data_IF_608856126915
#
_entry.id   IF_608856126915
#
_cell.length_a   1.000
_cell.length_b   1.000
_cell.length_c   1.000
_cell.angle_alpha   90.00
_cell.angle_beta   90.00
_cell.angle_gamma   90.00
#
_symmetry.space_group_name_H-M   'P 1'
#
loop_
_entity.id
_entity.type
_entity.pdbx_description
1 polymer ?
#
# COMPACT_ATOMS: atom_id res chain seq x y z
N UNK A 1 32.28 -33.51 -4.92
CA UNK A 1 32.45 -32.23 -5.80
C UNK A 1 31.50 -32.19 -6.89
N UNK A 2 30.26 -31.85 -6.20
CA UNK A 2 29.49 -31.97 -7.39
C UNK A 2 28.41 -30.57 -7.38
N UNK A 3 28.58 -30.01 -8.92
CA UNK A 3 27.99 -28.50 -9.02
C UNK A 3 26.95 -27.93 -8.56
N UNK A 4 27.26 -26.85 -7.45
CA UNK A 4 26.19 -26.21 -7.11
C UNK A 4 26.50 -25.77 -8.10
N UNK A 5 25.79 -25.61 -9.00
CA UNK A 5 25.71 -24.78 -10.43
C UNK A 5 24.04 -23.74 -10.29
N UNK A 6 23.97 -22.92 -10.27
CA UNK A 6 23.02 -21.86 -10.74
C UNK A 6 21.32 -21.90 -10.61
N UNK A 7 21.07 -21.93 -9.72
CA UNK A 7 19.78 -21.55 -9.38
C UNK A 7 19.82 -20.14 -8.93
N UNK A 8 20.76 -19.25 -10.21
CA UNK A 8 20.62 -18.09 -10.26
C UNK A 8 19.04 -17.67 -10.87
N UNK A 9 18.18 -17.59 -9.39
CA UNK A 9 16.98 -16.37 -10.04
C UNK A 9 17.59 -15.44 -10.83
N UNK A 10 16.23 -15.19 -12.14
CA UNK A 10 16.95 -14.40 -13.16
C UNK A 10 16.99 -13.28 -12.27
N UNK A 11 18.04 -12.35 -12.28
CA UNK A 11 17.77 -11.18 -11.38
C UNK A 11 17.17 -9.97 -12.21
N UNK A 12 17.36 -9.56 -13.49
CA UNK A 12 16.22 -9.55 -14.32
C UNK A 12 14.62 -9.14 -14.42
N UNK A 13 14.50 -10.39 -14.14
CA UNK A 13 12.74 -10.80 -13.88
C UNK A 13 12.63 -10.42 -12.51
N UNK A 14 13.47 -10.63 -11.81
CA UNK A 14 13.16 -10.04 -10.24
C UNK A 14 12.55 -8.42 -9.91
N UNK A 15 13.57 -7.99 -10.90
CA UNK A 15 13.42 -6.53 -10.62
C UNK A 15 12.33 -5.86 -11.63
N UNK A 16 12.28 -7.12 -12.56
CA UNK A 16 10.77 -6.33 -13.31
C UNK A 16 9.55 -7.14 -12.75
N UNK A 17 9.52 -7.61 -11.93
CA UNK A 17 7.93 -8.08 -10.41
C UNK A 17 8.52 -7.24 -10.07
N UNK A 18 9.08 -6.32 -9.42
CA UNK A 18 9.03 -5.10 -8.41
C UNK A 18 8.27 -3.96 -9.11
N UNK A 19 8.78 -3.42 -10.65
CA UNK A 19 8.41 -2.35 -11.42
C UNK A 19 6.60 -2.40 -11.40
N UNK A 20 6.47 -4.27 -12.08
CA UNK A 20 5.40 -4.57 -12.14
C UNK A 20 4.39 -4.12 -10.92
N UNK A 21 5.06 -4.76 -9.62
CA UNK A 21 3.86 -4.54 -8.55
C UNK A 21 3.79 -3.41 -7.98
N UNK A 22 5.51 -2.65 -8.69
CA UNK A 22 4.83 -1.25 -7.98
C UNK A 22 3.92 -0.03 -8.42
N UNK A 23 3.83 -0.66 -9.75
CA UNK A 23 2.60 0.12 -10.88
C UNK A 23 1.07 -0.41 -10.15
N UNK A 24 1.06 -1.76 -10.26
CA UNK A 24 -0.17 -2.13 -9.55
C UNK A 24 -0.76 -1.53 -8.40
N UNK A 25 0.15 -1.35 -7.75
CA UNK A 25 0.10 -0.82 -5.90
C UNK A 25 -0.26 0.57 -5.97
N UNK A 26 0.36 1.42 -7.10
CA UNK A 26 0.19 2.50 -7.30
C UNK A 26 -1.07 3.02 -8.37
N UNK A 27 -2.07 2.19 -8.63
CA UNK A 27 -2.88 2.17 -9.18
C UNK A 27 -4.06 1.67 -8.26
N UNK A 28 -3.70 1.05 -6.91
CA UNK A 28 -4.76 0.18 -6.66
C UNK A 28 -5.07 1.28 -5.02
N UNK A 29 -3.66 2.05 -4.32
CA UNK A 29 -3.48 2.90 -3.59
C UNK A 29 -4.04 4.18 -3.93
N UNK A 30 -3.70 5.06 -5.42
CA UNK A 30 -4.39 5.98 -6.07
C UNK A 30 -5.74 6.44 -6.12
N UNK A 31 -6.44 5.00 -6.57
CA UNK A 31 -7.91 5.07 -6.52
C UNK A 31 -8.32 4.89 -5.30
N UNK A 32 -7.68 4.55 -3.90
CA UNK A 32 -8.14 4.63 -2.87
C UNK A 32 -8.06 5.99 -2.39
N UNK A 33 -6.63 6.56 -2.50
CA UNK A 33 -6.73 7.98 -2.45
C UNK A 33 -7.24 9.28 -3.05
N UNK A 34 -8.13 8.91 -4.31
CA UNK A 34 -8.90 9.78 -4.90
C UNK A 34 -10.04 10.04 -4.59
N UNK A 35 -10.60 9.08 -3.77
CA UNK A 35 -11.99 9.24 -3.12
C UNK A 35 -12.01 10.72 -2.67
N UNK A 36 -11.16 11.27 -1.75
CA UNK A 36 -11.12 12.42 -1.36
C UNK A 36 -11.80 13.54 -2.26
N UNK A 37 -11.54 13.31 -3.43
CA UNK A 37 -11.06 14.34 -4.85
C UNK A 37 -13.17 14.22 -4.80
N UNK A 38 -13.53 13.09 -4.87
CA UNK A 38 -14.64 12.96 -5.71
C UNK A 38 -15.94 13.06 -3.99
N UNK A 39 -15.40 13.23 -3.03
CA UNK A 39 -16.26 13.43 -2.12
C UNK A 39 -17.37 14.91 -2.57
N UNK A 40 -16.65 16.01 -3.00
CA UNK A 40 -17.66 16.79 -2.99
C UNK A 40 -18.68 17.15 -3.88
N UNK A 41 -17.82 16.53 -5.51
CA UNK A 41 -19.24 16.37 -6.08
C UNK A 41 -20.07 15.37 -6.42
N UNK A 42 -19.74 13.87 -5.72
CA UNK A 42 -20.68 13.58 -5.12
C UNK A 42 -21.83 13.48 -4.22
N UNK A 43 -21.40 14.64 -3.06
CA UNK A 43 -21.96 15.18 -2.55
C UNK A 43 -22.97 16.05 -2.70
N UNK A 44 -22.55 17.01 -3.59
CA UNK A 44 -23.14 17.49 -4.51
C UNK A 44 -24.45 17.58 -5.34
N UNK A 45 -24.43 16.57 -6.17
CA UNK A 45 -25.09 15.73 -7.06
C UNK A 45 -26.22 14.86 -6.42
N UNK A 46 -25.87 14.16 -5.70
CA UNK A 46 -26.63 13.31 -4.82
C UNK A 46 -27.31 13.80 -3.69
N UNK A 47 -26.61 15.30 -2.61
CA UNK A 47 -27.13 15.34 -1.51
C UNK A 47 -26.84 14.54 -0.50
N UNK A 48 -25.45 13.80 -0.85
CA UNK A 48 -25.30 13.03 -0.13
C UNK A 48 -24.48 13.60 1.48
N UNK A 49 -24.55 13.28 2.21
CA UNK A 49 -24.00 13.67 3.48
C UNK A 49 -21.92 13.23 3.82
N UNK A 50 -21.74 14.32 3.69
CA UNK A 50 -19.99 14.39 4.08
C UNK A 50 -19.22 12.97 4.88
N UNK A 51 -20.39 12.56 5.71
CA UNK A 51 -20.13 11.07 6.82
C UNK A 51 -20.45 10.31 5.77
N UNK A 52 -21.79 10.10 5.01
CA UNK A 52 -21.87 8.86 3.90
C UNK A 52 -20.94 8.72 2.78
N UNK A 53 -20.16 10.09 2.18
CA UNK A 53 -19.41 9.84 0.85
C UNK A 53 -17.78 9.64 1.57
N UNK A 54 -17.85 9.53 2.73
CA UNK A 54 -16.12 9.04 3.22
C UNK A 54 -16.43 7.83 3.70
N UNK A 55 -17.61 7.41 3.86
CA UNK A 55 -17.74 5.85 4.14
C UNK A 55 -16.98 4.55 2.80
N UNK A 56 -17.07 5.80 1.80
CA UNK A 56 -16.30 4.84 0.42
C UNK A 56 -15.07 4.33 0.53
N UNK A 57 -14.35 5.37 1.78
CA UNK A 57 -12.52 5.13 1.73
C UNK A 57 -12.93 3.60 2.80
N UNK A 58 -13.62 3.79 3.90
CA UNK A 58 -13.85 3.04 5.48
C UNK A 58 -14.20 1.44 4.25
N UNK A 59 -15.22 1.27 3.64
CA UNK A 59 -15.95 0.17 2.13
C UNK A 59 -14.26 -0.34 1.57
N UNK A 60 -13.55 0.49 0.97
CA UNK A 60 -12.48 0.01 0.50
C UNK A 60 -11.16 -0.52 1.48
N UNK A 61 -11.02 0.03 2.06
CA UNK A 61 -10.15 -0.34 3.38
C UNK A 61 -10.78 -1.53 4.12
N UNK A 62 -11.57 -1.62 4.57
CA UNK A 62 -12.51 -2.93 5.60
C UNK A 62 -12.60 -3.67 4.64
N UNK A 63 -12.69 -3.87 3.24
CA UNK A 63 -13.14 -5.24 2.44
C UNK A 63 -11.94 -5.87 2.10
N UNK A 64 -10.61 -5.02 1.62
CA UNK A 64 -9.66 -5.03 1.22
C UNK A 64 -8.68 -5.90 2.76
N UNK A 65 -9.32 -5.54 3.85
CA UNK A 65 -8.57 -6.06 4.93
C UNK A 65 -8.82 -7.66 5.25
N UNK A 66 -10.54 -7.82 4.72
CA UNK A 66 -11.35 -9.36 5.07
C UNK A 66 -10.63 -10.02 3.85
N UNK A 67 -10.86 -9.60 3.00
CA UNK A 67 -10.31 -10.63 1.66
C UNK A 67 -8.80 -10.41 1.74
N UNK A 68 -8.14 -9.60 1.70
CA UNK A 68 -6.60 -9.83 2.04
C UNK A 68 -6.17 -11.25 2.58
N UNK A 69 -6.67 -11.36 3.43
CA UNK A 69 -6.69 -12.27 4.15
C UNK A 69 -7.31 -13.74 3.74
N UNK A 70 -8.56 -13.82 3.00
CA UNK A 70 -8.73 -14.99 2.10
C UNK A 70 -8.01 -15.37 1.08
N UNK A 71 -7.14 -13.73 0.33
CA UNK A 71 -6.12 -13.81 -1.19
C UNK A 71 -5.16 -14.37 -0.65
N UNK A 72 -4.33 -14.21 0.80
CA UNK A 72 -3.00 -14.68 1.19
C UNK A 72 -3.57 -16.29 1.42
N UNK A 73 -4.50 -16.52 2.24
CA UNK A 73 -4.77 -18.33 1.60
C UNK A 73 -4.66 -18.94 0.41
N UNK A 74 -5.35 -18.07 -0.10
CA UNK A 74 -5.24 -18.78 -1.86
C UNK A 74 -3.89 -18.42 -2.40
N UNK A 75 -3.19 -17.47 -2.67
CA UNK A 75 -1.88 -17.04 -2.82
C UNK A 75 -0.96 -18.22 -1.58
N UNK A 76 -1.31 -18.67 -1.07
CA UNK A 76 0.26 -19.71 -0.19
C UNK A 76 -0.10 -20.84 -0.60
N UNK A 77 -1.37 -21.17 -0.96
CA UNK A 77 -1.81 -22.72 -1.66
C UNK A 77 -1.67 -22.70 -2.82
N UNK A 78 -2.55 -21.75 -3.96
CA UNK A 78 -2.37 -21.69 -5.76
C UNK A 78 -1.50 -20.73 -6.48
N UNK A 79 -0.64 -19.78 -5.60
CA UNK A 79 0.05 -19.20 -5.88
C UNK A 79 -0.65 -17.37 -6.43
N UNK A 80 -0.07 -16.74 -6.89
CA UNK A 80 -0.34 -15.35 -7.28
C UNK A 80 0.18 -15.52 -8.66
N UNK A 81 -0.09 -15.78 -9.49
CA UNK A 81 0.10 -15.34 -10.79
C UNK A 81 -0.80 -14.87 -11.81
N UNK A 82 -2.09 -15.24 -11.39
CA UNK A 82 -3.58 -14.39 -12.07
C UNK A 82 -3.83 -13.09 -11.12
N UNK A 83 -3.80 -13.14 -9.82
CA UNK A 83 -4.07 -11.78 -9.02
C UNK A 83 -4.25 -10.24 -9.54
N UNK A 84 -2.77 -10.21 -10.56
CA UNK A 84 -2.65 -9.07 -10.93
C UNK A 84 -3.55 -8.76 -12.21
N UNK A 85 -3.83 -9.82 -13.26
CA UNK A 85 -4.69 -9.83 -13.98
C UNK A 85 -6.21 -9.49 -13.27
N UNK A 86 -6.93 -10.43 -12.66
CA UNK A 86 -8.15 -10.24 -11.75
C UNK A 86 -8.12 -9.02 -11.21
N UNK A 87 -7.22 -8.62 -10.51
CA UNK A 87 -7.25 -7.18 -9.92
C UNK A 87 -7.49 -5.90 -10.77
N UNK A 88 -6.66 -6.29 -12.29
CA UNK A 88 -6.80 -5.17 -13.25
C UNK A 88 -8.10 -5.04 -13.55
N UNK A 89 -8.60 -6.87 -13.77
CA UNK A 89 -10.28 -6.28 -14.63
C UNK A 89 -11.55 -5.33 -13.74
N UNK A 90 -11.54 -6.48 -12.01
CA UNK A 90 -11.91 -6.00 -11.45
C UNK A 90 -11.97 -4.14 -10.84
N UNK A 91 -10.94 -3.87 -10.65
CA UNK A 91 -10.66 -2.77 -10.78
C UNK A 91 -11.08 -1.38 -11.51
N UNK A 92 -10.81 -2.05 -12.61
CA UNK A 92 -11.84 -1.45 -13.70
C UNK A 92 -12.91 -0.95 -13.68
N UNK A 93 -13.64 -2.76 -13.91
CA UNK A 93 -14.87 -2.69 -13.56
C UNK A 93 -16.00 -1.65 -12.81
N UNK A 94 -15.15 -1.79 -11.27
CA UNK A 94 -15.56 -1.22 -10.01
C UNK A 94 -15.39 0.32 -10.64
N UNK A 95 -14.66 1.30 -11.05
CA UNK A 95 -14.13 2.26 -11.80
C UNK A 95 -15.19 2.61 -12.46
N UNK A 96 -15.51 2.21 -13.51
CA UNK A 96 -16.34 1.88 -14.54
C UNK A 96 -17.94 2.16 -13.92
N UNK A 97 -18.39 1.05 -12.95
CA UNK A 97 -19.46 1.14 -12.40
C UNK A 97 -19.59 2.07 -11.90
N UNK A 98 -18.82 3.11 -10.78
CA UNK A 98 -18.96 4.09 -10.13
C UNK A 98 -19.12 5.73 -10.84
N UNK A 99 -18.86 5.09 -12.21
CA UNK A 99 -18.90 6.39 -13.08
C UNK A 99 -21.01 6.39 -13.45
N UNK A 100 -21.40 5.16 -13.07
CA UNK A 100 -22.41 4.95 -13.66
C UNK A 100 -23.99 4.99 -12.22
N UNK A 101 -23.07 5.30 -11.61
CA UNK A 101 -24.07 4.95 -10.03
C UNK A 101 -25.13 5.91 -9.72
N UNK A 102 -26.28 5.71 -9.15
CA UNK A 102 -26.77 5.95 -9.12
C UNK A 102 -27.68 6.64 -7.70
N UNK A 103 -26.81 5.42 -6.60
CA UNK A 103 -27.59 5.52 -5.50
C UNK A 103 -26.20 5.43 -4.34
N UNK A 104 -26.37 5.50 -3.17
CA UNK A 104 -25.42 5.19 -2.21
C UNK A 104 -24.90 3.90 -2.40
N UNK A 105 -25.81 2.77 -1.93
CA UNK A 105 -25.66 1.50 -2.15
C UNK A 105 -25.07 1.44 -3.10
N UNK A 106 -25.30 1.32 -4.27
CA UNK A 106 -24.24 1.30 -5.72
C UNK A 106 -23.18 1.77 -5.39
N UNK A 107 -22.64 3.18 -4.85
CA UNK A 107 -21.51 3.27 -4.48
C UNK A 107 -20.31 2.38 -3.21
N UNK A 108 -21.36 2.10 -2.28
CA UNK A 108 -20.28 1.10 -1.53
C UNK A 108 -20.34 -0.38 -2.01
N UNK A 109 -21.42 -0.66 -2.59
CA UNK A 109 -20.81 -2.10 -3.40
C UNK A 109 -19.83 -1.88 -4.50
N UNK A 110 -19.67 -0.98 -5.17
CA UNK A 110 -18.64 -1.01 -6.39
C UNK A 110 -17.18 -0.50 -5.57
N UNK A 111 -17.48 0.03 -4.62
CA UNK A 111 -15.94 0.47 -3.87
C UNK A 111 -15.79 -0.88 -2.90
N UNK A 112 -16.57 -1.81 -2.08
CA UNK A 112 -16.52 -3.27 -1.76
C UNK A 112 -15.82 -3.86 -2.40
N UNK A 113 -16.72 -4.12 -3.88
CA UNK A 113 -15.86 -4.89 -4.93
C UNK A 113 -14.43 -4.65 -5.72
N UNK A 114 -14.26 -3.06 -5.41
CA UNK A 114 -13.04 -2.97 -5.74
C UNK A 114 -11.65 -3.26 -4.33
N UNK A 115 -12.25 -3.30 -3.48
CA UNK A 115 -11.33 -3.47 -2.26
C UNK A 115 -11.26 -4.87 -1.95
N UNK A 116 -12.02 -5.68 -1.88
CA UNK A 116 -12.23 -7.22 -1.84
C UNK A 116 -11.53 -7.86 -3.11
N UNK A 117 -11.30 -7.40 -4.78
CA UNK A 117 -10.43 -8.44 -5.60
C UNK A 117 -10.01 -7.53 -6.41
N UNK A 118 -9.86 -6.35 -5.69
CA UNK A 118 -8.94 -5.14 -6.60
C UNK A 118 -7.82 -5.16 -5.41
N UNK A 119 -7.90 -4.03 -4.82
CA UNK A 119 -6.81 -3.81 -3.84
C UNK A 119 -6.37 -4.81 -2.80
N UNK A 120 -7.30 -6.06 -2.76
CA UNK A 120 -6.43 -7.20 -1.70
C UNK A 120 -5.66 -8.29 -2.79
N UNK A 121 -6.14 -8.04 -3.45
CA UNK A 121 -5.23 -9.12 -4.93
C UNK A 121 -4.30 -8.40 -5.12
N UNK A 122 -4.01 -7.08 -5.09
CA UNK A 122 -3.14 -5.95 -5.98
C UNK A 122 -2.35 -5.67 -5.05
N UNK A 123 -2.11 -6.30 -3.42
CA UNK A 123 -0.74 -5.83 -2.68
C UNK A 123 -0.80 -6.66 -1.98
N UNK A 124 -0.83 -7.36 -1.10
CA UNK A 124 -0.12 -8.49 0.10
C UNK A 124 0.16 -9.26 -0.42
N UNK A 125 -0.67 -10.49 -1.00
CA UNK A 125 0.05 -11.72 -1.77
C UNK A 125 1.04 -11.49 -3.00
N UNK A 126 1.18 -10.16 -3.63
CA UNK A 126 1.87 -9.82 -4.66
C UNK A 126 3.31 -9.18 -3.87
N UNK A 127 3.65 -8.30 -2.83
CA UNK A 127 4.53 -8.18 -2.15
C UNK A 127 4.65 -9.42 -1.62
N UNK A 128 4.19 -10.46 -0.86
CA UNK A 128 4.94 -11.79 -0.55
C UNK A 128 5.95 -12.36 -1.90
N UNK A 129 5.16 -12.52 -2.79
CA UNK A 129 5.87 -12.88 -4.14
C UNK A 129 6.96 -12.43 -4.38
N UNK A 130 6.91 -10.38 -4.18
CA UNK A 130 8.18 -9.88 -4.70
C UNK A 130 9.60 -10.23 -3.79
N UNK A 131 9.11 -10.50 -2.58
CA UNK A 131 9.99 -10.82 -1.53
C UNK A 131 10.59 -11.99 -1.29
N UNK A 132 9.63 -13.52 -2.17
CA UNK A 132 10.60 -14.19 -2.39
C UNK A 132 11.59 -14.82 -4.07
N UNK A 133 11.17 -13.80 -4.55
CA UNK A 133 12.44 -13.38 -5.76
C UNK A 133 13.69 -12.78 -5.32
N UNK A 134 13.74 -12.30 -4.02
CA UNK A 134 14.79 -11.88 -3.28
C UNK A 134 15.33 -12.46 -2.13
N UNK A 135 16.08 -13.75 -2.01
CA UNK A 135 16.10 -14.89 -0.78
C UNK A 135 16.49 -13.77 -0.07
N UNK A 136 18.19 -13.19 0.13
CA UNK A 136 18.97 -12.21 0.61
C UNK A 136 18.73 -11.65 1.34
N UNK A 137 18.39 -10.29 0.75
CA UNK A 137 18.31 -8.94 1.12
C UNK A 137 16.78 -8.20 0.41
N UNK A 138 15.49 -8.92 0.87
CA UNK A 138 14.46 -8.65 0.32
C UNK A 138 13.85 -7.13 0.50
N UNK A 139 14.37 -6.48 1.35
CA UNK A 139 14.02 -5.06 2.07
C UNK A 139 14.03 -3.85 1.10
N UNK A 140 14.81 -3.55 0.43
CA UNK A 140 14.89 -2.75 -0.77
C UNK A 140 13.98 -2.81 -1.75
N UNK A 141 13.68 -4.40 -2.54
CA UNK A 141 12.59 -4.72 -3.23
C UNK A 141 11.57 -4.14 -3.01
N UNK A 142 11.10 -4.57 -1.75
CA UNK A 142 10.02 -4.56 -1.19
C UNK A 142 9.05 -3.04 -0.44
N UNK A 143 10.73 -2.59 0.09
CA UNK A 143 10.64 -0.74 -0.32
C UNK A 143 10.57 -0.31 -1.43
N UNK A 144 11.31 -0.48 -2.45
CA UNK A 144 10.46 0.29 -3.42
C UNK A 144 9.04 -0.35 -4.18
N UNK A 145 8.76 -1.25 -3.92
CA UNK A 145 7.81 -1.52 -4.07
C UNK A 145 6.55 -1.26 -3.41
N UNK A 146 6.30 -1.15 -2.22
CA UNK A 146 5.59 -0.41 -1.20
C UNK A 146 5.98 1.39 -1.36
N UNK A 147 6.75 1.74 -2.14
CA UNK A 147 7.13 3.27 -2.60
C UNK A 147 5.95 3.38 -3.92
N UNK A 148 5.78 2.73 -4.66
CA UNK A 148 4.74 2.77 -5.59
C UNK A 148 2.93 2.98 -4.67
N UNK A 149 2.55 2.53 -4.18
CA UNK A 149 1.67 3.05 -3.46
C UNK A 149 1.32 4.16 -2.98
N UNK A 150 2.47 4.92 -2.49
CA UNK A 150 2.48 6.32 -1.95
C UNK A 150 2.61 7.37 -2.96
N UNK A 151 3.12 6.81 -4.46
CA UNK A 151 3.41 7.34 -5.51
C UNK A 151 1.84 7.36 -6.34
N UNK A 152 0.87 6.47 -5.97
CA UNK A 152 0.24 6.66 -6.25
C UNK A 152 -1.04 7.57 -5.55
N UNK A 153 -0.85 7.47 -4.70
CA UNK A 153 -1.85 8.25 -3.78
C UNK A 153 -1.45 9.72 -3.57
N UNK A 154 -0.35 10.40 -3.85
CA UNK A 154 -0.01 11.50 -4.48
C UNK A 154 -0.14 11.84 -5.87
N UNK A 155 -0.30 11.01 -7.06
CA UNK A 155 -0.18 11.13 -8.20
C UNK A 155 -1.86 10.96 -8.87
N UNK A 156 -2.26 9.85 -8.73
CA UNK A 156 -3.98 10.10 -9.01
C UNK A 156 -4.64 10.63 -8.56
N UNK A 157 -4.73 11.10 -7.38
CA UNK A 157 -6.07 11.95 -6.83
C UNK A 157 -5.82 13.55 -7.40
N UNK A 158 -4.77 13.71 -7.55
CA UNK A 158 -3.97 14.92 -8.35
C UNK A 158 -4.85 15.66 -9.91
N UNK A 159 -4.25 14.06 -10.77
CA UNK A 159 -4.58 13.63 -11.99
C UNK A 159 -6.30 13.61 -12.39
N UNK A 160 -7.06 13.09 -11.02
CA UNK A 160 -8.55 12.94 -10.85
C UNK A 160 -9.24 14.41 -10.77
N UNK A 161 -8.34 15.27 -9.47
CA UNK A 161 -8.98 16.82 -9.60
C UNK A 161 -9.10 17.60 -11.40
N UNK A 162 -7.85 17.47 -11.40
CA UNK A 162 -7.49 18.20 -13.17
C UNK A 162 -8.76 17.78 -14.25
N UNK A 163 -8.99 16.01 -14.04
CA UNK A 163 -9.87 15.71 -14.50
C UNK A 163 -11.25 16.22 -14.46
N UNK A 164 -11.61 15.65 -13.13
CA UNK A 164 -13.17 16.38 -12.81
C UNK A 164 -13.37 18.03 -12.88
N UNK A 165 -12.29 18.98 -12.71
CA UNK A 165 -12.83 20.34 -13.21
C UNK A 165 -12.61 20.29 -14.87
N UNK A 166 -12.08 19.76 -15.72
CA UNK A 166 -12.32 19.31 -17.24
C UNK A 166 -13.72 18.83 -17.82
N UNK A 167 -14.18 17.62 -16.84
CA UNK A 167 -15.20 16.61 -17.32
C UNK A 167 -16.39 16.17 -16.66
N UNK A 168 -15.79 16.61 -15.26
CA UNK A 168 -16.91 16.02 -14.67
C UNK A 168 -15.93 15.25 -13.83
N UNK A 169 -16.94 13.99 -13.23
CA UNK A 169 -16.76 13.29 -11.95
C UNK A 169 -17.02 11.97 -12.39
N UNK A 170 -17.82 11.86 -13.42
CA UNK A 170 -18.37 10.58 -13.99
C UNK A 170 -17.31 10.58 -15.46
N UNK A 171 -17.21 10.82 -16.10
CA UNK A 171 -15.91 10.73 -17.11
C UNK A 171 -14.76 10.75 -16.22
N UNK A 172 -14.20 11.20 -15.57
CA UNK A 172 -13.28 10.94 -14.45
C UNK A 172 -13.14 9.38 -14.15
N UNK A 173 -13.98 9.09 -13.88
CA UNK A 173 -14.34 7.80 -13.46
C UNK A 173 -14.23 6.51 -14.37
N UNK A 174 -14.90 7.12 -15.76
CA UNK A 174 -14.26 6.30 -16.60
C UNK A 174 -12.68 6.17 -17.36
N UNK A 175 -12.77 7.36 -17.12
CA UNK A 175 -10.88 7.50 -17.49
C UNK A 175 -9.99 7.40 -16.63
N UNK A 176 -10.78 6.63 -15.50
CA UNK A 176 -9.38 5.92 -14.20
C UNK A 176 -10.00 4.28 -14.91
N UNK A 177 -10.90 3.80 -15.53
CA UNK A 177 -11.08 2.16 -15.76
C UNK A 177 -10.56 2.34 -17.20
N UNK A 178 -10.55 3.16 -18.06
CA UNK A 178 -10.01 3.05 -19.21
C UNK A 178 -8.16 2.88 -18.80
N UNK A 179 -7.66 3.28 -18.41
CA UNK A 179 -6.15 3.94 -18.07
C UNK A 179 -5.70 2.55 -16.96
N UNK A 180 -6.69 2.41 -16.17
CA UNK A 180 -6.45 0.89 -15.43
C UNK A 180 -6.29 -0.64 -16.61
N UNK A 181 -7.59 -0.66 -16.87
CA UNK A 181 -7.39 -1.53 -17.71
C UNK A 181 -6.34 -1.33 -18.81
N UNK A 182 -5.60 -0.39 -19.27
CA UNK A 182 -4.45 -0.31 -20.30
C UNK A 182 -3.27 -0.54 -19.97
N UNK A 183 -3.13 -0.08 -18.76
CA UNK A 183 -1.61 -0.28 -17.51
C UNK A 183 -1.78 -1.48 -16.88
N UNK A 184 -2.68 -1.08 -16.40
CA UNK A 184 -2.85 -2.94 -15.61
C UNK A 184 -3.08 -4.10 -15.84
N UNK A 185 -3.81 -4.53 -17.02
CA UNK A 185 -4.40 -5.72 -17.43
C UNK A 185 -2.67 -5.87 -18.21
N UNK A 186 -2.08 -5.55 -19.07
CA UNK A 186 -0.89 -5.67 -20.08
C UNK A 186 0.02 -6.53 -18.69
N UNK A 187 -0.08 -5.63 -17.68
CA UNK A 187 1.08 -5.46 -16.44
C UNK A 187 0.98 -6.57 -15.60
N UNK A 188 -0.29 -7.36 -15.34
CA UNK A 188 -0.98 -8.09 -14.46
C UNK A 188 -0.26 -9.53 -15.45
N UNK A 189 -0.38 -9.73 -16.73
CA UNK A 189 0.11 -10.81 -17.32
C UNK A 189 1.54 -10.92 -17.19
N UNK A 190 2.48 -10.12 -16.96
CA UNK A 190 4.02 -10.17 -16.44
C UNK A 190 4.37 -10.79 -14.96
N UNK A 191 3.09 -11.07 -14.64
CA UNK A 191 3.09 -11.49 -13.32
C UNK A 191 3.61 -13.33 -13.21
N UNK A 192 4.62 -13.52 -12.24
CA UNK A 192 5.17 -15.13 -12.40
C UNK A 192 5.67 -15.26 -10.87
N UNK A 193 5.81 -16.54 -10.56
CA UNK A 193 5.32 -17.12 -9.17
C UNK A 193 6.84 -17.35 -9.19
N UNK A 194 7.72 -16.76 -8.32
CA UNK A 194 9.15 -17.16 -8.03
C UNK A 194 9.48 -18.48 -7.83
N UNK A 195 10.45 -18.88 -8.34
CA UNK A 195 10.77 -20.02 -8.68
C UNK A 195 11.10 -21.04 -7.03
N UNK A 196 11.98 -20.08 -6.14
CA UNK A 196 11.81 -20.48 -4.63
C UNK A 196 10.13 -20.56 -4.19
N UNK A 197 9.58 -19.71 -4.22
CA UNK A 197 8.49 -20.07 -3.88
C UNK A 197 7.04 -21.51 -4.33
N UNK A 198 7.74 -21.26 -5.43
CA UNK A 198 7.00 -23.10 -6.39
C UNK A 198 7.68 -23.98 -5.69
N UNK A 199 9.14 -23.99 -5.19
CA UNK A 199 9.76 -24.82 -4.60
C UNK A 199 9.32 -25.72 -3.44
N UNK A 200 9.19 -24.45 -2.31
CA UNK A 200 8.49 -24.44 -1.16
C UNK A 200 6.87 -24.75 -0.32
N UNK A 201 6.52 -24.51 -1.88
CA UNK A 201 4.96 -25.02 -2.07
C UNK A 201 4.67 -26.38 -2.15
N UNK A 202 5.99 -26.99 -3.25
CA UNK A 202 6.31 -28.52 -3.74
C UNK A 202 6.48 -29.32 -2.74
N UNK A 203 7.91 -28.65 -1.58
CA UNK A 203 9.08 -29.21 -0.82
C UNK A 203 8.60 -28.50 0.47
N UNK A 204 7.53 -28.69 0.93
CA UNK A 204 7.05 -27.72 2.27
C UNK A 204 8.44 -28.12 3.69
N UNK A 205 9.05 -28.57 3.64
CA UNK A 205 10.37 -29.36 4.13
C UNK A 205 11.66 -28.51 4.09
N UNK A 206 11.57 -27.78 2.69
CA UNK A 206 12.71 -27.84 2.37
C UNK A 206 13.46 -26.31 3.11
N UNK A 207 12.58 -25.52 3.75
CA UNK A 207 12.90 -24.71 4.44
C UNK A 207 12.31 -24.57 5.99
N UNK A 208 13.05 -24.99 6.81
CA UNK A 208 13.14 -24.88 8.38
C UNK A 208 13.81 -23.45 8.78
N UNK A 209 13.10 -22.62 9.07
CA UNK A 209 13.45 -21.27 9.59
C UNK A 209 12.92 -21.15 11.00
N UNK A 210 14.52 -21.59 12.03
CA UNK A 210 13.86 -21.90 13.54
C UNK A 210 14.00 -19.98 14.33
N UNK A 211 13.24 -19.48 14.19
CA UNK A 211 12.69 -18.64 15.01
C UNK A 211 12.32 -18.93 16.78
N UNK A 212 12.10 -18.35 17.44
CA UNK A 212 11.90 -18.76 19.05
C UNK A 212 10.59 -19.12 19.16
N UNK A 213 10.17 -17.93 18.58
CA UNK A 213 8.42 -17.84 18.98
C UNK A 213 7.81 -18.94 17.57
N UNK A 214 6.86 -19.00 18.02
CA UNK A 214 5.82 -19.69 17.17
C UNK A 214 4.94 -19.04 15.63
N UNK A 215 4.78 -18.95 14.54
CA UNK A 215 4.00 -18.45 13.58
C UNK A 215 3.28 -17.86 14.34
N UNK A 216 2.07 -17.83 14.38
CA UNK A 216 0.76 -17.25 15.44
C UNK A 216 1.00 -16.45 16.80
N UNK A 217 2.10 -16.47 17.56
CA UNK A 217 2.46 -15.39 18.42
C UNK A 217 3.20 -14.64 17.79
N UNK A 218 4.14 -14.62 16.37
CA UNK A 218 4.98 -13.56 15.87
C UNK A 218 3.89 -12.35 14.92
N UNK A 219 2.78 -13.57 14.36
CA UNK A 219 1.35 -12.42 13.83
C UNK A 219 0.52 -11.82 14.30
N UNK A 220 0.78 -11.84 15.75
CA UNK A 220 0.21 -11.65 16.63
C UNK A 220 0.72 -10.51 17.44
N UNK A 221 2.05 -10.57 17.49
CA UNK A 221 2.82 -9.42 18.26
C UNK A 221 2.98 -8.31 16.88
N UNK A 222 3.15 -8.50 15.82
CA UNK A 222 2.94 -7.76 14.65
C UNK A 222 2.14 -7.02 14.43
N UNK A 223 0.79 -8.18 14.84
CA UNK A 223 -0.99 -7.24 14.68
C UNK A 223 -0.98 -6.44 15.41
N UNK A 224 -0.57 -6.15 16.92
CA UNK A 224 -0.33 -5.44 18.03
C UNK A 224 0.52 -4.07 17.73
N UNK A 225 1.28 -4.55 17.54
CA UNK A 225 2.49 -3.34 16.74
C UNK A 225 2.05 -2.27 15.70
N UNK A 226 1.54 -2.92 14.77
CA UNK A 226 0.70 -2.66 13.69
C UNK A 226 -0.31 -1.51 14.15
N UNK A 227 -1.30 -1.97 15.01
CA UNK A 227 -2.70 -1.18 15.40
C UNK A 227 -1.86 -0.01 16.27
N UNK A 228 -0.81 0.26 17.01
CA UNK A 228 -0.13 1.19 17.41
C UNK A 228 0.46 2.54 16.83
N UNK A 229 1.28 1.52 15.87
CA UNK A 229 1.81 1.97 14.67
C UNK A 229 0.95 3.08 13.48
N UNK A 230 -0.26 2.27 13.34
CA UNK A 230 -1.17 2.93 12.21
C UNK A 230 -1.92 4.17 12.94
N UNK A 231 -2.07 3.90 14.30
CA UNK A 231 -2.54 5.03 14.84
C UNK A 231 -1.95 6.43 14.84
N UNK A 232 -0.56 5.90 15.15
CA UNK A 232 0.60 6.89 15.34
C UNK A 232 0.94 7.80 13.98
N UNK A 233 0.31 6.98 13.00
CA UNK A 233 0.58 7.34 11.69
C UNK A 233 -0.05 8.12 11.19
N UNK A 234 -1.85 8.23 11.66
CA UNK A 234 -3.35 8.22 11.19
C UNK A 234 -3.64 10.21 11.48
N UNK A 235 -2.76 10.34 12.76
CA UNK A 235 -3.36 11.36 13.27
C UNK A 235 -2.33 12.60 12.00
N UNK A 236 -1.21 12.45 12.26
CA UNK A 236 -0.83 13.72 11.42
C UNK A 236 -1.70 13.90 9.67
N UNK A 237 -1.60 12.43 9.44
CA UNK A 237 -2.18 12.47 8.06
C UNK A 237 -3.60 12.75 7.75
N UNK A 238 -4.11 12.72 8.93
CA UNK A 238 -5.85 13.33 8.92
C UNK A 238 -6.00 14.49 9.47
N UNK A 239 -5.00 15.34 10.51
CA UNK A 239 -5.17 15.97 11.18
C UNK A 239 -4.43 17.21 10.83
N UNK A 240 -3.30 17.13 10.34
CA UNK A 240 -2.46 18.03 10.02
C UNK A 240 -3.05 19.24 9.09
N UNK A 241 -3.68 18.79 7.99
CA UNK A 241 -4.28 20.11 7.72
C UNK A 241 -5.63 20.96 8.33
N UNK A 242 -6.34 20.40 8.55
CA UNK A 242 -8.08 21.18 9.78
C UNK A 242 -6.74 21.79 10.95
N UNK A 243 -5.36 21.52 11.62
CA UNK A 243 -4.90 21.41 12.66
C UNK A 243 -4.35 22.74 12.02
N UNK A 244 -3.80 22.63 11.16
CA UNK A 244 -3.12 24.04 10.84
C UNK A 244 -3.90 25.33 9.82
N UNK A 245 -5.12 24.79 9.42
CA UNK A 245 -6.16 25.77 9.49
C UNK A 245 -6.87 25.98 10.14
N UNK A 246 -6.95 25.62 10.95
CA UNK A 246 -7.72 26.49 12.46
C UNK A 246 -6.88 26.94 13.55
N UNK A 247 -5.37 27.31 12.65
CA UNK A 247 -4.67 27.82 13.68
C UNK A 247 -4.38 29.22 12.58
N UNK A 248 -5.23 29.70 11.58
CA UNK A 248 -5.23 30.60 11.03
C UNK A 248 -4.26 30.48 9.37
N UNK A 249 -3.99 29.53 9.11
CA UNK A 249 -3.26 29.58 8.07
C UNK A 249 -4.02 29.27 6.65
N UNK A 250 -3.21 29.34 5.84
CA UNK A 250 -4.33 29.31 4.78
C UNK A 250 -4.22 27.95 4.39
N UNK A 251 -5.49 27.51 3.64
CA UNK A 251 -5.17 25.95 2.95
C UNK A 251 -4.51 25.65 2.06
N UNK A 252 -3.88 26.30 0.94
CA UNK A 252 -2.71 26.17 0.72
C UNK A 252 -0.93 25.30 1.27
N UNK A 253 -0.96 26.41 2.62
CA UNK A 253 0.33 26.02 3.03
C UNK A 253 0.25 24.91 3.86
N UNK A 254 -1.64 24.87 4.02
CA UNK A 254 -1.66 23.04 4.98
C UNK A 254 -1.50 21.89 4.14
N UNK A 255 -1.92 22.06 3.07
CA UNK A 255 -1.93 21.16 1.78
C UNK A 255 -0.33 20.90 1.37
N UNK A 256 0.01 22.16 1.25
CA UNK A 256 1.93 22.11 0.82
C UNK A 256 2.49 21.17 1.76
N UNK A 257 2.44 21.27 3.28
CA UNK A 257 2.69 20.37 4.33
C UNK A 257 2.44 19.16 4.46
N UNK A 258 0.99 19.41 3.83
CA UNK A 258 0.72 17.37 3.66
C UNK A 258 1.43 16.69 2.67
N UNK A 259 1.32 17.45 1.55
CA UNK A 259 2.07 17.25 0.08
C UNK A 259 3.83 16.79 0.27
N UNK A 260 4.53 17.19 1.31
CA UNK A 260 6.12 17.77 1.30
C UNK A 260 6.25 15.79 2.26
N UNK A 261 5.17 16.13 3.21
CA UNK A 261 5.34 14.76 4.24
C UNK A 261 5.04 13.44 3.73
N UNK A 262 3.93 13.68 2.49
CA UNK A 262 3.72 12.60 1.96
C UNK A 262 4.71 12.44 0.78
N UNK A 263 5.57 13.01 0.22
CA UNK A 263 6.59 12.82 -0.60
C UNK A 263 7.87 12.64 0.11
N UNK A 264 8.30 12.88 0.90
CA UNK A 264 9.28 12.23 2.06
C UNK A 264 8.81 11.09 2.57
N UNK A 265 7.42 10.50 2.60
CA UNK A 265 7.25 9.19 2.82
C UNK A 265 7.43 8.47 1.77
N UNK A 266 7.47 8.73 0.70
CA UNK A 266 7.79 7.68 -0.60
C UNK A 266 9.55 7.27 -0.61
N UNK A 267 9.89 8.45 -0.29
CA UNK A 267 11.68 8.02 0.02
C UNK A 267 11.86 7.34 1.11
N UNK A 268 11.14 7.10 2.21
CA UNK A 268 11.10 6.28 3.38
C UNK A 268 10.89 5.11 3.52
N UNK A 269 9.56 4.67 2.38
CA UNK A 269 9.65 3.03 1.81
C UNK A 269 10.82 3.03 1.45
N UNK A 270 11.52 3.53 0.71
CA UNK A 270 12.58 3.19 -0.02
C UNK A 270 14.25 2.79 1.30
N UNK A 271 13.89 3.95 2.05
CA UNK A 271 14.97 3.55 3.10
C UNK A 271 14.78 2.99 3.77
N UNK A 272 13.73 2.70 4.39
CA UNK A 272 13.42 2.16 5.73
C UNK A 272 13.31 0.46 4.73
N UNK A 273 13.26 0.07 3.85
CA UNK A 273 13.89 -1.43 3.02
C UNK A 273 14.66 -1.03 2.90
N UNK A 274 15.66 -0.56 2.78
CA UNK A 274 17.50 -0.58 2.62
C UNK A 274 17.89 -0.54 4.25
N UNK A 275 17.50 -0.07 4.56
CA UNK A 275 17.97 -0.15 6.49
C UNK A 275 17.92 -1.28 6.74
N UNK A 276 16.78 -1.94 6.55
CA UNK A 276 15.86 -3.12 6.70
C UNK A 276 16.83 -4.51 6.72
N UNK A 277 17.75 -4.68 5.49
CA UNK A 277 18.62 -5.28 4.94
C UNK A 277 20.04 -4.87 4.70
N UNK A 278 20.49 -3.69 5.68
CA UNK A 278 21.91 -3.26 6.50
C UNK A 278 21.86 -3.42 7.94
N UNK A 279 20.65 -3.39 8.62
CA UNK A 279 20.77 -3.70 10.02
C UNK A 279 19.56 -4.83 10.64
N UNK A 280 19.49 -5.43 9.73
CA UNK A 280 18.09 -6.41 9.48
C UNK A 280 16.47 -5.73 10.39
N UNK A 281 15.86 -6.63 9.91
CA UNK A 281 14.39 -5.97 9.67
C UNK A 281 13.83 -5.15 11.35
N UNK A 282 13.73 -6.18 12.17
CA UNK A 282 13.59 -5.39 13.64
C UNK A 282 13.99 -4.10 14.03
N UNK A 283 15.46 -4.21 14.28
CA UNK A 283 16.23 -2.59 14.40
C UNK A 283 15.29 -1.77 13.12
N UNK A 284 15.70 -1.66 12.05
CA UNK A 284 15.25 -1.01 10.89
C UNK A 284 13.95 -0.29 11.56
N UNK A 285 12.81 -1.63 12.18
CA UNK A 285 11.41 -0.98 12.06
C UNK A 285 11.56 -0.42 14.05
N UNK A 286 12.13 -0.95 14.85
CA UNK A 286 11.89 -0.36 15.93
C UNK A 286 12.48 1.19 16.08
N UNK A 287 13.66 1.60 15.02
CA UNK A 287 14.20 2.94 14.73
C UNK A 287 13.64 3.63 13.98
N UNK A 288 12.56 3.21 12.79
CA UNK A 288 11.55 4.07 12.15
C UNK A 288 9.95 4.28 13.20
N UNK A 289 10.08 3.57 13.65
CA UNK A 289 8.75 3.88 14.67
C UNK A 289 9.24 4.70 15.67
N UNK A 290 10.42 4.65 16.16
CA UNK A 290 10.81 5.72 17.46
C UNK A 290 10.35 6.90 16.67
N UNK A 291 11.15 7.18 15.21
CA UNK A 291 11.31 8.48 14.68
C UNK A 291 9.73 9.16 14.34
N UNK A 292 9.04 8.05 13.95
CA UNK A 292 7.58 8.31 13.93
C UNK A 292 6.57 8.82 14.92
N UNK A 293 6.94 8.10 16.09
CA UNK A 293 6.94 8.23 17.46
C UNK A 293 7.10 9.88 18.04
N UNK A 294 7.94 9.95 17.90
CA UNK A 294 8.85 11.08 18.67
C UNK A 294 8.39 12.11 17.82
N UNK A 295 8.20 12.13 16.53
CA UNK A 295 7.96 13.35 15.70
C UNK A 295 6.26 13.54 15.94
N UNK A 296 5.45 12.58 15.67
CA UNK A 296 4.23 12.81 15.77
C UNK A 296 3.82 13.90 17.22
N UNK A 297 4.73 13.83 18.12
CA UNK A 297 4.83 14.43 19.41
C UNK A 297 4.90 16.17 19.13
N UNK A 298 5.28 16.14 18.36
CA UNK A 298 5.89 17.65 18.19
C UNK A 298 4.71 19.01 17.18
N UNK A 299 3.96 18.34 16.23
CA UNK A 299 3.41 18.74 15.37
C UNK A 299 1.93 20.39 16.01
N UNK A 300 1.79 19.78 17.25
CA UNK A 300 0.60 20.51 17.86
C UNK A 300 1.74 21.90 18.39
N UNK A 301 3.28 21.88 19.03
CA UNK A 301 3.96 22.74 19.20
C UNK A 301 4.99 23.27 18.23
N UNK A 302 5.45 23.19 17.03
CA UNK A 302 5.86 23.55 16.18
C UNK A 302 5.54 24.80 15.91
N UNK A 303 6.57 25.83 15.67
CA UNK A 303 6.33 27.36 14.91
C UNK A 303 6.60 27.61 13.80
N UNK A 304 6.65 27.98 13.16
CA UNK A 304 7.37 28.73 11.96
C UNK A 304 7.58 27.71 10.87
N UNK A 305 7.05 28.37 9.35
CA UNK A 305 6.90 27.25 8.65
C UNK A 305 8.12 26.49 8.15
N UNK A 306 9.41 26.90 8.48
CA UNK A 306 10.84 25.88 8.17
C UNK A 306 10.99 24.90 9.16
N UNK A 307 10.46 24.96 10.62
CA UNK A 307 10.38 24.28 11.60
C UNK A 307 9.30 22.50 11.31
N UNK A 308 7.97 23.25 10.70
CA UNK A 308 6.95 22.49 10.49
C UNK A 308 7.41 21.50 8.96
N UNK A 309 7.96 22.37 7.92
CA UNK A 309 8.45 21.45 6.91
C UNK A 309 9.54 20.27 7.39
N UNK A 310 10.69 20.71 8.09
CA UNK A 310 11.59 19.64 8.33
C UNK A 310 11.07 18.64 8.93
N UNK A 311 9.54 18.86 10.45
CA UNK A 311 9.39 18.13 10.97
C UNK A 311 8.07 17.03 10.04
N UNK A 312 7.56 17.73 8.81
CA UNK A 312 6.56 16.82 8.38
C UNK A 312 7.51 16.02 7.35
N UNK A 313 8.33 16.29 6.50
CA UNK A 313 9.80 15.10 5.80
C UNK A 313 10.38 14.57 6.98
N UNK A 314 10.98 14.78 7.92
CA UNK A 314 10.81 13.72 8.90
C UNK A 314 9.79 12.96 9.40
N UNK A 315 8.97 13.10 10.10
CA UNK A 315 7.77 12.40 10.31
C UNK A 315 7.22 11.79 8.90
N UNK A 316 7.33 12.32 7.69
CA UNK A 316 6.88 11.64 6.60
C UNK A 316 8.10 10.19 6.46
N UNK A 317 9.21 10.45 6.38
CA UNK A 317 10.05 9.70 6.33
C UNK A 317 9.88 8.72 6.97
N UNK A 318 9.90 8.49 8.50
CA UNK A 318 9.99 7.68 9.26
C UNK A 318 8.83 6.64 9.34
N UNK A 319 7.69 7.57 9.18
CA UNK A 319 6.22 6.35 9.35
C UNK A 319 5.92 5.32 8.07
N UNK A 320 6.39 5.88 6.98
CA UNK A 320 6.65 5.61 5.65
C UNK A 320 7.59 4.24 5.38
N UNK A 321 9.04 4.55 6.14
CA UNK A 321 9.86 3.61 6.62
C UNK A 321 9.50 2.79 7.40
N UNK A 322 8.34 2.76 8.22
CA UNK A 322 7.63 1.62 9.11
C UNK A 322 6.64 0.38 8.33
N UNK A 323 6.15 1.38 7.23
CA UNK A 323 5.49 0.70 6.42
C UNK A 323 6.27 -0.61 5.95
N UNK A 324 7.39 0.10 5.37
CA UNK A 324 8.09 -1.24 4.54
C UNK A 324 9.28 -2.16 4.94
N UNK A 325 9.50 -1.47 6.65
CA UNK A 325 10.28 -2.22 7.65
C UNK A 325 9.11 -3.99 8.08
N UNK A 326 8.12 -3.25 8.33
CA UNK A 326 6.96 -4.55 9.30
C UNK A 326 6.76 -5.25 8.28
N UNK A 327 6.34 -5.27 6.93
CA UNK A 327 6.34 -6.36 5.76
C UNK A 327 7.47 -6.83 5.87
N UNK A 328 8.74 -6.43 5.91
CA UNK A 328 10.30 -6.94 5.70
C UNK A 328 10.00 -7.81 7.13
N UNK A 329 10.01 -7.38 8.63
CA UNK A 329 9.87 -8.27 9.42
C UNK A 329 8.49 -9.53 9.42
N UNK A 330 7.98 -9.13 9.00
CA UNK A 330 6.81 -10.53 8.65
C UNK A 330 7.36 -11.40 7.67
N UNK A 331 7.83 -10.88 6.96
CA UNK A 331 8.58 -11.63 5.62
C UNK A 331 9.96 -12.47 6.23
N UNK A 332 10.18 -11.81 6.86
CA UNK A 332 11.76 -12.57 7.41
C UNK A 332 11.59 -13.44 8.66
N UNK A 333 10.45 -13.18 9.74
CA UNK A 333 9.57 -14.00 10.94
C UNK A 333 8.91 -15.13 10.71
N UNK A 334 8.40 -15.15 9.84
CA UNK A 334 7.27 -16.61 9.36
C UNK A 334 7.61 -17.03 8.42
N UNK A 335 7.37 -18.52 8.36
CA UNK A 335 8.12 -19.25 7.37
C UNK A 335 7.44 -18.87 5.86
N UNK A 336 8.10 -19.20 4.64
CA UNK A 336 7.44 -19.17 3.09
C UNK A 336 6.29 -19.59 3.16
N UNK A 337 5.51 -20.78 3.80
CA UNK A 337 4.00 -21.18 3.49
C UNK A 337 3.43 -20.39 4.14
N UNK A 338 3.65 -19.80 4.97
CA UNK A 338 2.42 -18.81 5.82
C UNK A 338 2.79 -16.99 5.19
N UNK A 339 3.73 -17.03 4.75
CA UNK A 339 4.00 -15.59 4.11
C UNK A 339 2.69 -14.74 3.38
N UNK A 340 1.72 -15.43 2.82
CA UNK A 340 1.20 -14.43 2.09
C UNK A 340 -0.39 -14.16 3.11
N UNK A 341 -0.30 -14.96 4.17
CA UNK A 341 -1.58 -14.86 5.38
C UNK A 341 -1.10 -13.71 6.38
N UNK A 342 0.37 -13.90 6.31
CA UNK A 342 1.17 -13.25 7.90
C UNK A 342 1.70 -11.83 7.34
N UNK A 343 1.40 -11.27 6.26
CA UNK A 343 1.59 -10.39 5.18
C UNK A 343 0.07 -9.34 5.05
N UNK A 344 -1.05 -9.84 5.09
CA UNK A 344 -2.30 -9.70 4.56
C UNK A 344 -2.90 -9.23 5.70
#
# INVERSE_FOLDING_TARGET
MEKHSSDQENPRYAWLMVAVVFTISALAFGALGSISVFLKPLASEFGWGRGQTSLGYTTISFSSAIFGILWGFVADRYGTRWFGVVAAVVMSFSLFMLSRQESISEFYAYYFLFGAFGTAMATTPLYANVGFWFRMNPGLALGITAAGGAVGQALVPYLCGLSIMAYGWQATYEHLALSYLIIALPIGFLIRESPWRERVRLEPDAEVRHFPLSEIEVIAWISVAVIFCCNCMAVPIVHLVPMLTDQGNTLEYATRALFILMIAGALGRIAGGRLADMIGALPAYILMSLGQTVSVLWFPQVEGTTALYLLAIFFGFTYSGVMSSILICTRMMVSARFAGRAMS
#
